data_IF_951376119577
#
_entry.id   IF_951376119577
#
_cell.length_a   1.000
_cell.length_b   1.000
_cell.length_c   1.000
_cell.angle_alpha   90.00
_cell.angle_beta   90.00
_cell.angle_gamma   90.00
#
_symmetry.space_group_name_H-M   'P 1'
#
loop_
_entity.id
_entity.type
_entity.pdbx_description
1 polymer ?
#
# COMPACT_ATOMS: atom_id res chain seq x y z
N UNK A 1 58.87 3.11 36.46
CA UNK A 1 58.17 2.95 35.25
C UNK A 1 57.20 2.81 34.96
N UNK A 2 56.21 3.95 35.13
CA UNK A 2 54.67 3.95 35.31
C UNK A 2 54.37 4.74 33.78
N UNK A 3 53.57 4.14 33.11
CA UNK A 3 53.05 4.25 32.02
C UNK A 3 51.66 4.51 31.97
N UNK A 4 51.24 5.54 31.80
CA UNK A 4 49.94 6.55 31.63
C UNK A 4 49.54 6.55 29.98
N UNK A 5 47.91 6.46 30.07
CA UNK A 5 46.69 6.96 29.13
C UNK A 5 46.76 5.50 28.08
N UNK A 6 45.65 5.82 27.53
CA UNK A 6 44.72 6.35 27.59
C UNK A 6 43.47 5.32 27.41
N UNK A 7 42.13 5.43 27.81
CA UNK A 7 40.81 4.59 28.07
C UNK A 7 40.09 5.27 26.55
N UNK A 8 40.24 4.85 25.01
CA UNK A 8 39.27 5.66 24.14
C UNK A 8 38.08 4.46 24.34
N UNK A 9 37.08 5.60 24.88
CA UNK A 9 35.59 5.58 24.53
C UNK A 9 35.33 5.75 23.24
N UNK A 10 35.04 4.94 22.63
CA UNK A 10 34.49 4.79 21.39
C UNK A 10 32.62 4.94 21.52
N UNK A 11 32.59 6.11 21.73
CA UNK A 11 31.26 6.41 21.44
C UNK A 11 30.36 6.27 20.13
N UNK A 12 30.14 5.58 19.59
CA UNK A 12 29.71 5.11 18.31
C UNK A 12 27.81 5.73 18.70
N UNK A 13 28.16 7.20 18.31
CA UNK A 13 27.05 7.88 17.76
C UNK A 13 25.96 6.59 16.99
N UNK A 14 25.28 5.75 17.13
CA UNK A 14 24.34 5.14 16.08
C UNK A 14 23.08 6.40 16.15
N UNK A 15 23.42 7.24 15.16
CA UNK A 15 22.37 8.06 14.68
C UNK A 15 21.28 7.39 13.67
N UNK A 16 20.31 6.50 14.55
CA UNK A 16 19.64 5.85 13.87
C UNK A 16 18.71 7.56 13.14
N UNK A 17 19.15 7.81 12.33
CA UNK A 17 17.82 9.25 11.33
C UNK A 17 16.56 8.54 11.77
N UNK A 18 15.80 9.03 12.69
CA UNK A 18 14.54 9.15 12.14
C UNK A 18 13.44 9.11 11.32
N UNK A 19 13.60 8.90 9.80
CA UNK A 19 13.09 8.79 8.39
C UNK A 19 11.98 9.35 8.59
N UNK A 20 12.04 10.61 8.09
CA UNK A 20 10.33 10.92 8.00
C UNK A 20 9.82 10.32 7.15
N UNK A 21 8.10 10.18 8.00
CA UNK A 21 7.38 9.34 7.33
C UNK A 21 6.73 10.51 6.25
N UNK A 22 5.85 10.16 4.97
CA UNK A 22 5.50 10.75 4.30
C UNK A 22 3.71 10.12 4.97
N UNK A 23 3.02 11.73 4.86
CA UNK A 23 1.74 11.66 5.75
C UNK A 23 0.70 10.85 4.32
N UNK A 24 -0.36 10.24 4.74
CA UNK A 24 -0.96 9.78 3.91
C UNK A 24 -2.23 11.26 3.33
N UNK A 25 -3.21 11.43 2.02
CA UNK A 25 -3.25 10.47 1.29
C UNK A 25 -2.09 10.93 0.21
N UNK A 26 -1.39 9.53 -0.05
CA UNK A 26 -0.11 9.64 -1.14
C UNK A 26 -0.50 8.86 -2.29
N UNK A 27 0.08 9.28 -3.70
CA UNK A 27 -0.17 9.06 -5.04
C UNK A 27 0.69 9.27 -5.70
N UNK A 28 1.34 7.96 -6.81
CA UNK A 28 2.50 8.54 -7.51
C UNK A 28 2.13 7.81 -8.53
N UNK A 29 1.94 7.88 -10.07
CA UNK A 29 2.14 6.94 -11.36
C UNK A 29 3.69 7.35 -11.56
N UNK A 30 5.14 7.21 -10.42
CA UNK A 30 6.58 7.36 -10.77
C UNK A 30 7.09 8.61 -12.00
N UNK A 31 5.91 9.50 -12.28
CA UNK A 31 5.91 10.18 -13.35
C UNK A 31 6.96 11.38 -13.50
N UNK A 32 7.34 11.81 -14.15
CA UNK A 32 8.47 13.22 -13.85
C UNK A 32 7.70 14.24 -13.63
N UNK A 33 6.09 14.64 -13.42
CA UNK A 33 4.92 15.42 -13.13
C UNK A 33 4.63 15.17 -11.54
N UNK A 34 5.73 13.66 -11.05
CA UNK A 34 5.51 13.48 -9.73
C UNK A 34 6.83 13.86 -9.09
N UNK A 35 7.35 14.15 -9.81
CA UNK A 35 9.04 14.60 -9.19
C UNK A 35 9.93 13.40 -9.32
N UNK A 36 9.64 11.95 -10.01
CA UNK A 36 10.73 11.32 -10.55
C UNK A 36 11.16 11.53 -12.25
N UNK A 37 12.73 10.96 -11.79
CA UNK A 37 13.68 10.91 -13.13
C UNK A 37 13.68 9.29 -13.33
N UNK A 38 13.57 9.26 -14.92
CA UNK A 38 13.89 7.85 -15.33
C UNK A 38 15.25 7.97 -15.27
N UNK A 39 15.95 6.68 -14.77
CA UNK A 39 17.23 6.40 -15.45
C UNK A 39 17.86 6.68 -13.82
N UNK A 40 17.01 7.05 -13.08
CA UNK A 40 17.77 7.29 -11.49
C UNK A 40 17.15 6.11 -10.96
N UNK A 41 18.09 6.01 -9.59
CA UNK A 41 17.40 4.85 -8.54
C UNK A 41 16.34 5.97 -8.16
N UNK A 42 15.43 5.29 -7.42
CA UNK A 42 14.06 5.52 -6.61
C UNK A 42 14.51 6.03 -5.08
N UNK A 43 15.78 5.62 -4.72
CA UNK A 43 16.63 6.02 -3.23
C UNK A 43 16.40 7.33 -3.31
N UNK A 44 15.71 7.85 -2.46
CA UNK A 44 15.69 9.09 -1.88
C UNK A 44 14.76 10.28 -2.93
N UNK A 45 14.14 9.40 -4.03
CA UNK A 45 12.85 10.76 -4.42
C UNK A 45 11.95 10.26 -3.80
N UNK A 46 11.23 11.35 -3.47
CA UNK A 46 10.09 11.82 -2.52
C UNK A 46 10.16 10.79 -1.54
N UNK A 47 10.97 10.34 -1.16
CA UNK A 47 11.14 9.61 0.38
C UNK A 47 11.23 8.29 0.26
N UNK A 48 11.04 7.61 -0.99
CA UNK A 48 11.54 6.49 -0.97
C UNK A 48 12.84 5.63 -0.93
N UNK A 49 13.03 4.92 0.17
CA UNK A 49 14.46 4.43 0.06
C UNK A 49 14.30 2.79 -0.22
N UNK A 50 15.65 2.44 -1.12
CA UNK A 50 16.27 1.11 -1.14
C UNK A 50 16.66 0.93 0.06
N UNK A 51 16.93 -0.88 0.43
CA UNK A 51 17.24 -1.27 1.47
C UNK A 51 18.29 -1.95 1.39
N UNK A 52 18.44 -2.56 -0.36
CA UNK A 52 19.41 -3.72 -0.44
C UNK A 52 20.81 -2.65 -0.82
N UNK A 53 22.12 -3.49 -0.50
CA UNK A 53 22.88 -3.03 -0.94
C UNK A 53 23.73 -4.21 -1.80
N UNK A 54 23.23 -3.15 -2.82
CA UNK A 54 23.43 -4.00 -4.23
C UNK A 54 23.07 -4.17 -5.50
N UNK A 55 21.78 -4.28 -4.99
CA UNK A 55 20.54 -4.41 -5.99
C UNK A 55 19.91 -3.22 -6.34
N UNK A 56 20.04 -2.73 -7.44
CA UNK A 56 19.21 -1.32 -7.62
C UNK A 56 17.42 -1.47 -7.82
N UNK A 57 17.33 -0.44 -7.22
CA UNK A 57 15.64 0.08 -7.84
C UNK A 57 15.70 1.67 -8.58
N UNK A 58 15.04 1.23 -9.84
CA UNK A 58 15.20 2.73 -10.43
C UNK A 58 13.99 2.91 -11.07
N UNK A 59 13.40 3.95 -11.74
CA UNK A 59 12.81 4.49 -12.60
C UNK A 59 13.10 4.25 -14.09
N UNK A 60 11.89 3.38 -14.78
CA UNK A 60 12.27 3.13 -15.98
C UNK A 60 10.95 3.38 -17.09
N UNK A 61 11.17 3.88 -18.01
CA UNK A 61 10.44 4.04 -19.38
C UNK A 61 9.70 3.03 -20.15
N UNK A 62 11.02 1.75 -19.78
CA UNK A 62 11.15 0.36 -20.54
C UNK A 62 10.21 -0.01 -20.60
N UNK A 63 9.22 -0.69 -19.33
CA UNK A 63 8.37 -1.08 -18.84
C UNK A 63 7.01 -0.89 -18.03
N UNK A 64 6.23 -0.56 -17.74
CA UNK A 64 5.42 0.63 -17.35
C UNK A 64 3.93 0.13 -17.80
N UNK A 65 2.82 -0.01 -16.60
CA UNK A 65 1.67 0.17 -16.74
C UNK A 65 0.59 1.10 -16.96
N UNK A 66 1.08 2.33 -16.60
CA UNK A 66 0.14 3.56 -17.03
C UNK A 66 1.32 4.98 -16.90
N UNK A 67 1.16 5.87 -17.48
CA UNK A 67 2.05 6.88 -17.54
C UNK A 67 3.31 7.19 -18.65
N UNK A 68 4.38 6.97 -18.37
CA UNK A 68 5.31 7.31 -19.05
C UNK A 68 6.77 6.40 -17.99
N UNK A 69 6.48 6.57 -17.06
CA UNK A 69 7.66 5.71 -15.92
C UNK A 69 6.61 4.79 -15.07
N UNK A 70 7.82 4.19 -14.35
CA UNK A 70 7.78 2.87 -13.68
C UNK A 70 8.66 2.58 -12.66
N UNK A 71 8.45 2.09 -11.45
CA UNK A 71 9.27 1.54 -10.78
C UNK A 71 10.03 -0.13 -11.27
N UNK A 72 10.96 -0.27 -11.57
CA UNK A 72 11.74 -1.21 -11.79
C UNK A 72 12.99 -1.78 -10.52
N UNK A 73 12.95 -3.26 -9.87
CA UNK A 73 13.57 -3.18 -8.68
C UNK A 73 14.01 -4.54 -9.69
N UNK A 74 15.09 -4.69 -9.11
CA UNK A 74 16.23 -6.11 -9.41
C UNK A 74 15.96 -6.86 -8.48
N UNK A 75 16.40 -7.95 -8.93
CA UNK A 75 16.38 -9.45 -7.96
C UNK A 75 17.28 -8.82 -6.76
N UNK A 76 16.76 -9.88 -5.63
CA UNK A 76 17.16 -9.46 -4.11
C UNK A 76 16.88 -7.74 -3.71
N UNK A 77 16.25 -7.07 -4.36
CA UNK A 77 15.97 -5.67 -4.23
C UNK A 77 14.92 -5.15 -3.28
N UNK A 78 14.77 -4.53 -2.03
CA UNK A 78 14.00 -4.01 -1.25
C UNK A 78 13.84 -2.42 -1.56
N UNK A 79 12.45 -2.13 -1.54
CA UNK A 79 12.18 -0.63 -1.61
C UNK A 79 11.24 -0.45 -0.25
N UNK A 80 11.28 0.90 0.43
CA UNK A 80 10.82 1.40 1.47
C UNK A 80 9.95 2.74 0.96
N UNK A 81 8.45 2.94 1.04
CA UNK A 81 8.08 3.60 1.85
C UNK A 81 7.46 3.86 3.16
N UNK A 82 8.27 4.71 3.93
CA UNK A 82 7.73 5.34 5.12
C UNK A 82 6.43 6.27 4.49
N UNK A 83 5.13 5.81 5.67
CA UNK A 83 4.02 6.56 5.78
C UNK A 83 3.20 6.87 6.84
N UNK A 84 2.39 7.64 6.93
CA UNK A 84 2.13 7.79 8.48
C UNK A 84 0.66 8.25 8.01
N UNK A 85 -0.18 7.41 8.87
CA UNK A 85 -1.91 7.99 9.28
C UNK A 85 -1.91 8.70 10.37
N UNK A 86 -3.13 9.84 10.61
CA UNK A 86 -3.55 10.26 11.33
C UNK A 86 -4.17 9.31 12.24
N UNK A 87 -4.10 8.95 13.59
CA UNK A 87 -4.23 8.52 15.05
C UNK A 87 -5.87 8.50 14.29
N UNK A 88 -6.87 9.19 13.98
CA UNK A 88 -8.30 8.71 13.71
C UNK A 88 -8.73 8.05 12.07
N UNK A 89 -7.65 7.94 11.70
CA UNK A 89 -7.02 7.09 10.33
C UNK A 89 -7.10 5.79 10.51
N UNK A 90 -8.52 5.18 10.89
CA UNK A 90 -7.93 3.78 11.38
C UNK A 90 -8.21 2.56 10.36
N UNK A 91 -8.86 3.24 8.90
CA UNK A 91 -8.93 2.40 7.99
C UNK A 91 -8.73 3.24 7.02
N UNK A 92 -7.50 2.05 5.82
CA UNK A 92 -6.18 2.57 5.15
C UNK A 92 -7.12 1.79 3.84
N UNK A 93 -6.46 2.66 2.94
CA UNK A 93 -6.58 1.65 1.55
C UNK A 93 -5.16 1.63 0.76
N UNK A 94 -4.50 0.76 0.41
CA UNK A 94 -3.49 0.82 -0.35
C UNK A 94 -3.59 -0.14 -1.67
N UNK A 95 -2.84 0.28 -2.72
CA UNK A 95 -3.73 -0.03 -3.92
C UNK A 95 -2.17 0.24 -4.73
N UNK A 96 -1.69 -0.73 -5.39
CA UNK A 96 -0.65 -0.72 -6.88
C UNK A 96 -1.35 -1.68 -7.57
N UNK A 97 -0.35 -1.55 -8.98
CA UNK A 97 -0.14 -1.98 -10.11
C UNK A 97 1.19 -3.01 -9.74
N UNK A 98 1.66 -4.40 -9.74
CA UNK A 98 2.79 -4.76 -9.37
C UNK A 98 3.04 -5.95 -10.72
N UNK A 99 3.91 -6.38 -11.35
CA UNK A 99 4.16 -7.10 -12.38
C UNK A 99 5.42 -7.73 -11.82
N UNK A 100 5.95 -8.99 -12.08
CA UNK A 100 6.97 -10.27 -11.58
C UNK A 100 6.31 -11.42 -12.08
N UNK A 101 7.86 -11.97 -12.28
CA UNK A 101 7.93 -14.15 -12.17
C UNK A 101 7.11 -14.44 -10.93
N UNK A 102 7.58 -13.71 -9.40
CA UNK A 102 7.33 -14.73 -8.35
C UNK A 102 8.65 -15.10 -7.90
N UNK A 103 8.63 -15.86 -7.12
CA UNK A 103 9.17 -17.49 -6.30
C UNK A 103 8.80 -18.03 -5.75
N UNK A 104 9.09 -19.13 -5.69
CA UNK A 104 8.72 -20.14 -4.85
C UNK A 104 8.91 -20.33 -3.37
N UNK A 105 9.89 -19.95 -2.69
CA UNK A 105 10.42 -19.46 -2.04
C UNK A 105 9.62 -18.94 -0.90
N UNK A 106 8.83 -19.28 0.29
CA UNK A 106 8.06 -18.81 1.09
C UNK A 106 8.70 -17.24 1.30
N UNK A 107 8.31 -15.95 1.38
CA UNK A 107 9.04 -14.81 1.94
C UNK A 107 9.28 -14.93 3.35
N UNK A 108 10.55 -15.06 3.43
CA UNK A 108 10.89 -14.51 5.13
C UNK A 108 11.03 -13.29 5.54
N UNK A 109 9.77 -12.86 6.05
CA UNK A 109 9.43 -11.45 6.24
C UNK A 109 10.45 -11.23 7.63
N UNK A 110 11.51 -10.40 7.78
CA UNK A 110 11.64 -9.96 9.15
C UNK A 110 10.97 -9.72 10.46
N UNK A 111 10.76 -10.19 12.00
CA UNK A 111 10.06 -9.81 12.42
C UNK A 111 9.72 -7.96 12.75
N UNK A 112 10.58 -7.65 12.16
CA UNK A 112 11.09 -6.13 12.47
C UNK A 112 11.40 -5.47 10.99
N UNK A 113 10.44 -4.58 10.39
CA UNK A 113 9.26 -3.99 10.96
C UNK A 113 7.96 -5.02 11.15
N UNK A 114 6.96 -4.38 11.98
CA UNK A 114 5.93 -4.77 12.14
C UNK A 114 5.00 -4.92 10.77
N UNK A 115 4.14 -5.84 10.33
CA UNK A 115 3.58 -5.94 9.47
C UNK A 115 1.60 -6.27 9.62
N UNK A 116 1.25 -5.30 8.54
CA UNK A 116 -0.47 -5.40 8.57
C UNK A 116 -0.62 -6.93 7.97
N UNK A 117 -0.42 -6.32 6.24
CA UNK A 117 -1.02 -7.08 5.03
C UNK A 117 0.26 -7.43 4.62
N UNK A 118 0.12 -8.71 4.32
CA UNK A 118 1.31 -9.15 3.34
C UNK A 118 0.40 -9.91 2.26
N UNK A 119 1.00 -9.71 0.76
CA UNK A 119 0.49 -10.36 -0.01
C UNK A 119 1.75 -10.71 -0.84
N UNK A 120 1.71 -11.98 -0.87
CA UNK A 120 3.09 -12.87 -1.78
C UNK A 120 2.69 -13.51 -3.08
N UNK A 121 3.89 -12.88 -4.32
CA UNK A 121 3.70 -13.72 -5.85
C UNK A 121 4.58 -15.01 -5.89
N UNK A 122 3.47 -16.16 -5.61
CA UNK A 122 4.18 -17.29 -5.55
C UNK A 122 4.05 -18.53 -7.25
N UNK A 123 5.39 -17.88 -7.35
CA UNK A 123 5.63 -19.23 -9.08
C UNK A 123 4.50 -20.14 -8.74
N UNK A 124 4.55 -21.20 -8.24
CA UNK A 124 3.53 -21.81 -8.47
C UNK A 124 2.17 -22.00 -7.86
N UNK A 125 1.82 -21.17 -6.38
CA UNK A 125 0.72 -21.03 -6.11
C UNK A 125 0.11 -20.18 -6.86
N UNK A 126 0.49 -19.47 -7.54
CA UNK A 126 -0.01 -17.48 -8.19
C UNK A 126 -0.29 -16.40 -6.93
N UNK A 127 -0.86 -15.85 -6.91
CA UNK A 127 -1.07 -14.62 -5.91
C UNK A 127 -1.64 -14.92 -4.33
N UNK A 128 -0.95 -14.86 -3.20
CA UNK A 128 -1.40 -14.88 -1.93
C UNK A 128 -1.58 -14.14 -1.05
N UNK A 129 -2.03 -14.27 -0.24
CA UNK A 129 -2.49 -13.24 0.97
C UNK A 129 -2.40 -13.88 2.50
N UNK A 130 -1.74 -13.53 2.88
CA UNK A 130 -1.17 -13.97 5.00
C UNK A 130 -2.57 -13.65 5.52
N UNK A 131 -3.29 -14.80 6.02
CA UNK A 131 -3.90 -14.99 7.38
C UNK A 131 -3.69 -14.74 8.52
N UNK A 132 -2.79 -13.52 8.89
CA UNK A 132 -2.33 -12.97 9.77
C UNK A 132 -2.79 -13.77 11.44
N UNK A 133 -1.97 -14.60 12.23
CA UNK A 133 -2.48 -14.41 13.55
C UNK A 133 -2.00 -12.97 14.50
N UNK A 134 -1.35 -12.17 14.33
CA UNK A 134 -1.52 -11.12 15.44
C UNK A 134 -0.10 -11.16 15.87
N UNK A 135 1.24 -12.47 15.84
CA UNK A 135 2.04 -12.49 16.48
C UNK A 135 3.53 -12.86 15.64
N UNK A 136 3.31 -12.26 14.27
CA UNK A 136 4.26 -12.11 13.53
C UNK A 136 3.98 -13.52 12.57
N UNK A 137 3.13 -14.08 12.45
CA UNK A 137 2.90 -15.58 11.60
C UNK A 137 1.59 -15.20 10.83
N UNK A 138 1.34 -17.15 10.59
CA UNK A 138 -0.61 -17.07 9.48
C UNK A 138 -0.28 -17.97 8.70
N UNK A 139 -0.72 -17.99 8.10
CA UNK A 139 -1.50 -18.86 7.04
C UNK A 139 -1.34 -18.53 5.08
N UNK A 140 -0.76 -19.20 4.56
CA UNK A 140 -1.19 -18.46 3.32
C UNK A 140 -2.24 -18.79 2.68
N UNK A 141 -3.42 -17.82 2.19
CA UNK A 141 -4.43 -18.29 1.65
C UNK A 141 -3.86 -17.97 0.26
N UNK A 142 -5.05 -19.15 -0.74
CA UNK A 142 -4.45 -18.84 -2.39
C UNK A 142 -5.71 -17.62 -2.76
N UNK A 143 -5.19 -16.81 -3.18
CA UNK A 143 -6.40 -15.75 -4.38
C UNK A 143 -7.01 -16.61 -5.40
N UNK A 144 -6.68 -17.62 -5.66
CA UNK A 144 -7.40 -18.37 -6.93
C UNK A 144 -6.50 -17.44 -8.19
N UNK A 145 -5.60 -16.21 -8.22
CA UNK A 145 -5.34 -15.72 -9.27
C UNK A 145 -3.99 -16.46 -10.10
N UNK A 146 -4.10 -16.92 -10.96
CA UNK A 146 -2.47 -17.49 -11.37
C UNK A 146 -1.46 -16.48 -11.70
N UNK A 147 -0.45 -16.43 -11.45
CA UNK A 147 0.67 -15.47 -11.10
C UNK A 147 1.26 -15.52 -12.90
N UNK A 148 1.25 -14.87 -13.58
CA UNK A 148 1.97 -14.96 -15.11
C UNK A 148 3.01 -13.87 -15.34
N UNK A 149 4.14 -14.12 -15.72
CA UNK A 149 5.39 -13.24 -15.76
C UNK A 149 4.72 -12.33 -16.79
N UNK A 150 5.70 -10.83 -16.72
CA UNK A 150 5.29 -9.58 -17.38
C UNK A 150 3.88 -9.41 -17.48
N UNK A 151 2.73 -10.13 -16.71
CA UNK A 151 1.56 -9.15 -16.32
C UNK A 151 1.40 -8.20 -15.21
N UNK A 152 0.68 -7.44 -15.45
CA UNK A 152 0.66 -6.50 -14.46
C UNK A 152 -0.47 -6.57 -13.53
N UNK A 153 -0.86 -6.46 -12.27
CA UNK A 153 -1.29 -7.12 -11.58
C UNK A 153 -2.09 -6.04 -10.59
N UNK A 154 -3.51 -5.55 -10.77
CA UNK A 154 -3.88 -4.43 -9.96
C UNK A 154 -4.43 -5.35 -8.11
N UNK A 155 -3.16 -4.59 -7.25
CA UNK A 155 -3.13 -5.56 -6.03
C UNK A 155 -3.92 -4.00 -4.91
N UNK A 156 -5.08 -4.06 -4.44
CA UNK A 156 -5.72 -3.28 -3.51
C UNK A 156 -5.91 -4.08 -2.30
N UNK A 157 -5.48 -3.43 -1.60
CA UNK A 157 -5.78 -4.54 -0.25
C UNK A 157 -6.58 -2.77 0.90
N UNK A 158 -7.40 -3.56 1.86
CA UNK A 158 -8.14 -2.76 2.49
C UNK A 158 -8.19 -2.96 4.40
N UNK A 159 -7.32 -2.13 4.89
CA UNK A 159 -6.74 -2.52 6.37
C UNK A 159 -7.67 -1.59 7.23
N UNK A 160 -7.94 -2.71 8.47
CA UNK A 160 -8.59 -1.74 9.46
C UNK A 160 -7.76 -2.05 10.64
N UNK A 161 -7.56 -0.80 11.35
CA UNK A 161 -6.46 -0.78 12.25
C UNK A 161 -7.38 -0.84 13.45
N UNK A 162 -8.49 -1.19 13.61
CA UNK A 162 -9.20 -1.25 15.19
C UNK A 162 -9.75 -2.78 15.05
N UNK A 163 -10.28 -3.61 13.69
CA UNK A 163 -10.78 -4.72 14.24
C UNK A 163 -9.40 -5.82 13.84
N UNK A 164 -7.92 -5.25 13.42
CA UNK A 164 -6.97 -6.09 12.84
C UNK A 164 -7.33 -6.86 11.96
N UNK A 165 -7.87 -6.65 11.26
CA UNK A 165 -8.67 -6.99 10.09
C UNK A 165 -8.14 -6.37 8.41
N UNK A 166 -8.32 -7.42 7.31
CA UNK A 166 -7.89 -6.71 5.92
C UNK A 166 -8.92 -7.69 4.90
N UNK A 167 -8.64 -6.87 3.85
CA UNK A 167 -9.48 -7.57 2.47
C UNK A 167 -8.36 -7.17 1.70
N UNK A 168 -7.67 -7.68 0.89
CA UNK A 168 -7.02 -8.75 -0.83
C UNK A 168 -8.07 -8.31 -1.76
N UNK A 169 -7.69 -7.65 -2.76
CA UNK A 169 -8.32 -7.61 -3.93
C UNK A 169 -7.15 -7.68 -4.83
N UNK A 170 -7.32 -8.50 -5.78
CA UNK A 170 -6.63 -8.70 -7.37
C UNK A 170 -7.69 -8.38 -8.97
N UNK A 171 -7.24 -7.45 -9.26
CA UNK A 171 -7.77 -6.88 -10.44
C UNK A 171 -8.99 -6.69 -10.32
N UNK A 172 -9.50 -6.29 -9.07
CA UNK A 172 -10.89 -5.41 -8.80
C UNK A 172 -11.88 -6.43 -7.91
N UNK A 173 -11.40 -7.47 -7.78
CA UNK A 173 -12.16 -8.55 -7.34
C UNK A 173 -11.59 -9.12 -5.89
N UNK A 174 -12.50 -9.27 -5.27
CA UNK A 174 -11.99 -9.39 -3.56
C UNK A 174 -11.17 -10.52 -3.58
N UNK A 175 -10.04 -11.00 -3.37
CA UNK A 175 -9.43 -12.72 -3.21
C UNK A 175 -8.42 -12.60 -2.43
N UNK A 176 -8.72 -13.63 -1.03
CA UNK A 176 -9.36 -14.88 -1.45
C UNK A 176 -10.95 -13.70 -0.79
N UNK A 177 -12.16 -13.90 -0.81
CA UNK A 177 -13.39 -13.83 -0.11
C UNK A 177 -13.73 -13.65 0.67
N UNK A 178 -12.60 -14.48 2.11
CA UNK A 178 -12.84 -13.89 3.32
C UNK A 178 -11.67 -12.99 3.59
N UNK A 179 -12.33 -12.35 4.78
CA UNK A 179 -11.29 -11.21 5.35
C UNK A 179 -10.15 -11.78 6.06
N UNK A 180 -9.16 -11.08 6.54
CA UNK A 180 -8.18 -11.96 6.99
C UNK A 180 -7.04 -11.23 7.98
N UNK A 181 -6.64 -11.82 8.57
CA UNK A 181 -5.93 -11.29 10.25
C UNK A 181 -4.35 -10.44 9.76
N UNK A 182 -4.48 -9.73 10.57
CA UNK A 182 -3.05 -8.58 10.48
C UNK A 182 -1.97 -9.60 11.12
N UNK A 183 -1.15 -9.68 10.02
CA UNK A 183 0.86 -10.37 10.77
C UNK A 183 1.14 -9.99 12.46
N UNK A 184 1.20 -8.81 12.71
CA UNK A 184 0.98 -8.43 13.84
C UNK A 184 0.40 -7.67 14.01
N UNK A 185 0.50 -7.50 15.68
CA UNK A 185 -0.89 -6.61 16.17
C UNK A 185 -0.40 -4.95 16.29
N UNK A 186 -0.16 -4.58 14.89
CA UNK A 186 0.02 -2.84 14.43
C UNK A 186 -1.23 -2.23 14.58
N UNK A 187 -0.87 -0.51 15.13
CA UNK A 187 -1.97 0.24 15.57
C UNK A 187 -2.57 1.16 14.55
N UNK A 188 -1.60 1.23 14.08
CA UNK A 188 -1.33 2.21 12.45
C UNK A 188 -0.48 2.00 11.37
N UNK A 189 -0.89 2.83 10.28
CA UNK A 189 0.29 2.59 9.21
C UNK A 189 1.70 3.13 9.51
N UNK A 190 2.19 2.65 9.42
CA UNK A 190 3.80 2.98 9.00
C UNK A 190 4.78 3.06 7.96
N UNK A 191 3.85 2.42 6.45
CA UNK A 191 4.64 2.63 5.31
C UNK A 191 4.47 1.77 4.72
N UNK A 192 5.26 1.31 3.63
CA UNK A 192 4.93 0.26 2.47
C UNK A 192 6.78 -0.10 2.40
N UNK A 193 6.42 -1.50 2.31
CA UNK A 193 7.82 -2.19 1.33
C UNK A 193 7.50 -3.42 0.40
N UNK A 194 8.20 -3.38 -0.56
CA UNK A 194 7.65 -4.28 -1.82
C UNK A 194 10.16 -5.08 -1.72
N UNK A 195 9.61 -6.13 -1.71
CA UNK A 195 10.67 -7.02 -1.87
C UNK A 195 10.68 -7.68 -3.05
N UNK A 196 11.59 -8.04 -3.80
CA UNK A 196 11.89 -8.37 -4.96
C UNK A 196 12.79 -9.60 -4.71
N UNK A 197 12.42 -10.55 -4.84
CA UNK A 197 13.41 -11.71 -5.10
C UNK A 197 13.89 -12.17 -6.21
N UNK A 198 12.82 -12.02 -7.50
CA UNK A 198 13.15 -12.09 -8.82
C UNK A 198 12.46 -10.39 -9.24
N UNK A 199 13.41 -10.11 -10.85
CA UNK A 199 12.78 -8.51 -10.98
C UNK A 199 11.99 -8.65 -11.29
N UNK A 200 11.07 -7.16 -10.61
CA UNK A 200 9.71 -7.00 -10.53
C UNK A 200 9.63 -5.60 -11.02
N UNK A 201 8.39 -5.51 -10.89
CA UNK A 201 8.29 -3.47 -11.05
C UNK A 201 6.64 -3.43 -10.67
N UNK A 202 6.58 -2.26 -9.82
CA UNK A 202 5.44 -1.06 -9.22
C UNK A 202 5.18 -0.04 -9.88
N UNK A 203 3.83 0.16 -10.37
CA UNK A 203 3.80 1.48 -11.22
C UNK A 203 2.02 1.69 -9.98
N UNK A 204 1.57 3.28 -10.42
CA UNK A 204 0.19 3.63 -10.29
C UNK A 204 -0.15 3.07 -8.62
N UNK A 205 0.84 3.84 -7.91
CA UNK A 205 0.95 3.45 -5.76
C UNK A 205 0.44 4.75 -5.42
N UNK A 206 -1.07 3.87 -4.44
CA UNK A 206 -1.37 5.25 -3.98
C UNK A 206 -2.07 4.50 -2.73
N UNK A 207 -2.30 5.44 -1.72
CA UNK A 207 -2.82 5.11 -0.18
C UNK A 207 -3.21 6.43 0.35
N UNK A 208 -4.48 5.54 0.36
CA UNK A 208 -5.62 6.60 1.09
C UNK A 208 -6.16 6.22 1.89
N UNK A 209 -6.77 7.21 3.16
CA UNK A 209 -7.37 6.72 4.08
C UNK A 209 -8.94 6.72 3.66
N UNK A 210 -9.44 5.60 4.24
CA UNK A 210 -11.17 5.74 3.94
C UNK A 210 -11.86 7.12 4.50
N UNK A 211 -12.33 7.43 4.04
CA UNK A 211 -13.01 8.94 4.09
C UNK A 211 -14.61 8.61 3.55
N UNK A 212 -15.13 8.15 4.45
CA UNK A 212 -17.26 7.99 4.28
C UNK A 212 -17.34 9.19 3.51
N UNK A 213 -17.94 9.39 2.39
CA UNK A 213 -18.88 10.53 2.20
C UNK A 213 -17.95 11.28 1.33
N UNK A 214 -16.78 11.00 1.16
CA UNK A 214 -15.86 11.88 -0.29
C UNK A 214 -15.95 10.55 -1.59
N UNK A 215 -17.03 11.02 -2.29
CA UNK A 215 -17.66 10.35 -3.41
C UNK A 215 -16.95 10.88 -4.30
N UNK A 216 -16.17 11.75 -4.52
CA UNK A 216 -15.38 12.45 -5.87
C UNK A 216 -13.50 11.92 -5.50
N UNK A 217 -13.47 11.55 -4.16
CA UNK A 217 -11.98 11.30 -4.00
C UNK A 217 -10.72 12.60 -3.99
N UNK A 218 -11.55 13.70 -3.81
CA UNK A 218 -11.00 14.79 -3.94
C UNK A 218 -10.22 15.52 -2.37
N UNK A 219 -10.82 14.43 -1.64
CA UNK A 219 -9.95 14.13 -0.29
C UNK A 219 -10.63 15.83 0.97
N UNK A 220 -12.18 15.80 -0.14
CA UNK A 220 -13.53 16.25 0.86
C UNK A 220 -14.73 15.57 1.10
N UNK A 221 -15.11 16.27 2.04
CA UNK A 221 -16.80 15.59 2.09
C UNK A 221 -17.75 17.19 1.76
N UNK A 222 -18.08 17.42 0.89
CA UNK A 222 -18.75 18.70 0.54
C UNK A 222 -19.93 18.37 -0.61
N UNK A 223 -20.44 19.37 -1.41
CA UNK A 223 -21.77 19.46 -2.30
C UNK A 223 -21.03 18.96 -3.46
N UNK A 224 -19.73 18.52 -4.01
CA UNK A 224 -19.55 17.48 -4.91
C UNK A 224 -19.45 16.55 -4.87
N UNK A 225 -19.48 15.75 -3.69
CA UNK A 225 -19.79 14.40 -3.46
C UNK A 225 -21.52 14.39 -3.58
N UNK A 226 -22.02 15.18 -2.93
CA UNK A 226 -23.39 14.67 -3.63
C UNK A 226 -23.79 14.50 -5.09
N UNK A 227 -23.25 15.47 -5.80
CA UNK A 227 -23.26 15.87 -7.12
C UNK A 227 -22.71 14.37 -7.72
N UNK A 228 -21.83 13.49 -7.39
CA UNK A 228 -21.23 12.85 -7.45
C UNK A 228 -22.33 11.64 -7.17
N UNK A 229 -23.02 11.32 -6.11
CA UNK A 229 -24.17 10.72 -6.03
C UNK A 229 -25.32 10.86 -6.77
N UNK A 230 -25.48 11.50 -6.76
CA UNK A 230 -27.13 12.31 -7.77
C UNK A 230 -26.83 12.14 -9.17
N UNK A 231 -25.44 11.68 -9.63
CA UNK A 231 -25.37 11.70 -11.27
C UNK A 231 -25.39 10.00 -11.51
N UNK A 232 -25.13 9.28 -10.27
CA UNK A 232 -24.82 7.82 -10.40
C UNK A 232 -25.74 7.43 -9.00
N UNK A 233 -26.88 6.90 -8.96
CA UNK A 233 -27.52 6.91 -7.88
C UNK A 233 -27.26 5.31 -6.93
N UNK A 234 -26.95 4.39 -8.10
CA UNK A 234 -26.60 3.21 -7.96
C UNK A 234 -25.04 3.01 -8.04
N UNK A 235 -24.47 3.44 -7.92
CA UNK A 235 -22.56 3.47 -7.84
C UNK A 235 -22.34 2.64 -9.31
N UNK A 236 -23.36 2.69 -10.32
CA UNK A 236 -23.00 1.62 -11.31
C UNK A 236 -21.90 2.23 -12.41
N UNK A 237 -21.51 3.46 -12.54
CA UNK A 237 -20.25 4.09 -13.22
C UNK A 237 -19.18 4.14 -12.08
N UNK A 238 -20.01 4.09 -10.86
CA UNK A 238 -18.15 4.02 -10.06
C UNK A 238 -17.82 2.80 -9.51
N UNK A 239 -16.61 2.59 -10.92
CA UNK A 239 -15.62 1.17 -10.51
C UNK A 239 -14.48 1.53 -10.08
N UNK A 240 -13.63 2.28 -8.90
CA UNK A 240 -13.10 2.10 -8.48
C UNK A 240 -13.41 1.87 -7.17
N UNK A 241 -12.56 0.82 -6.56
CA UNK A 241 -13.10 0.34 -5.44
C UNK A 241 -12.97 1.26 -3.63
N UNK A 242 -12.24 2.18 -4.05
CA UNK A 242 -12.09 3.04 -2.61
C UNK A 242 -12.82 4.01 -2.62
N UNK A 243 -13.13 4.48 -3.94
CA UNK A 243 -14.43 5.97 -4.67
C UNK A 243 -15.83 4.98 -3.85
N UNK A 244 -15.96 3.66 -4.42
CA UNK A 244 -17.35 2.79 -3.61
C UNK A 244 -17.37 3.13 -2.21
N UNK A 245 -16.34 2.40 -1.65
CA UNK A 245 -16.10 2.33 -0.38
C UNK A 245 -16.66 3.89 -0.10
N UNK A 246 -15.66 4.35 -0.19
CA UNK A 246 -16.41 6.05 0.50
C UNK A 246 -17.70 6.30 0.09
N UNK A 247 -18.28 5.95 -1.18
CA UNK A 247 -19.54 6.43 -1.35
C UNK A 247 -20.82 5.72 -0.72
N UNK A 248 -20.31 4.71 -0.44
CA UNK A 248 -21.43 3.54 0.60
C UNK A 248 -20.62 4.37 2.05
N UNK A 249 -21.49 5.62 2.32
CA UNK A 249 -22.00 6.18 3.54
C UNK A 249 -22.60 5.61 4.43
N UNK A 250 -23.78 4.30 4.12
CA UNK A 250 -24.40 3.88 5.44
C UNK A 250 -23.32 2.30 5.61
N UNK A 251 -22.30 2.16 5.25
CA UNK A 251 -21.75 0.83 5.14
C UNK A 251 -22.64 -0.19 4.86
N UNK A 252 -23.95 -0.44 4.16
CA UNK A 252 -24.85 -1.40 3.37
C UNK A 252 -23.80 -2.24 2.16
N UNK A 253 -22.74 -1.87 1.91
CA UNK A 253 -22.01 -2.63 0.56
C UNK A 253 -22.29 -2.24 -0.64
N UNK A 254 -23.34 -1.54 -1.04
CA UNK A 254 -24.33 -1.28 -2.20
C UNK A 254 -24.30 0.36 -2.10
N UNK A 255 -24.29 1.22 -3.53
CA UNK A 255 -24.32 2.56 -3.46
C UNK A 255 -26.08 2.56 -3.53
N UNK A 256 -26.55 3.42 -2.80
CA UNK A 256 -28.29 3.99 -3.42
C UNK A 256 -28.21 5.47 -2.22
N UNK A 257 -29.51 5.37 -2.31
CA UNK A 257 -30.14 6.47 -1.97
C UNK A 257 -30.11 6.52 -0.13
N UNK A 258 -30.12 5.61 0.00
CA UNK A 258 -29.83 5.63 1.52
C UNK A 258 -28.40 6.40 1.91
N UNK A 259 -27.19 6.66 1.00
CA UNK A 259 -25.73 6.89 0.81
C UNK A 259 -25.99 8.17 0.54
N UNK A 260 -26.72 8.61 0.01
CA UNK A 260 -27.02 9.91 -0.35
C UNK A 260 -28.03 11.26 0.56
N UNK A 261 -29.03 10.42 1.38
CA UNK A 261 -29.63 10.66 2.62
C UNK A 261 -28.65 11.51 3.98
N UNK A 262 -27.80 9.98 3.82
CA UNK A 262 -26.48 9.62 4.90
C UNK A 262 -25.33 10.80 4.72
N UNK A 263 -25.35 11.12 3.47
CA UNK A 263 -24.07 12.30 2.63
C UNK A 263 -24.65 13.50 3.07
N UNK A 264 -25.80 14.16 2.79
CA UNK A 264 -26.65 14.90 2.93
C UNK A 264 -26.65 15.43 4.65
N UNK A 265 -27.11 14.45 5.09
CA UNK A 265 -27.01 14.99 6.99
C UNK A 265 -25.63 14.92 7.28
N UNK A 266 -24.17 14.41 6.89
CA UNK A 266 -23.05 14.25 7.44
C UNK A 266 -22.31 16.20 6.86
N UNK A 267 -22.54 16.58 5.95
CA UNK A 267 -22.44 17.69 5.58
C UNK A 267 -23.38 18.79 6.10
N UNK A 268 -24.45 18.63 6.09
CA UNK A 268 -25.42 19.71 7.15
C UNK A 268 -24.65 19.67 8.89
N UNK A 269 -24.41 18.59 9.25
CA UNK A 269 -24.04 18.41 10.78
C UNK A 269 -22.55 19.29 11.51
N UNK A 270 -22.23 19.39 9.91
CA UNK A 270 -20.33 20.19 10.01
C UNK A 270 -21.04 21.68 10.09
#
# INVERSE_FOLDING_TARGET
MIKKLSITALIIFACAVAMAQVAIPYKTGFDAADGFTAGNTINGQDGWVVLSQGADATITNAFKQSGDQAVALEANSQIDKPLSAKPAETIVWMEGYFSGEGTDAEPSFPADPAASAIVFFSKTNGIQCLNGNGTGGGSWVPTGVSLVKDQWYKISIRQDYTTKKWKCFVNGAQAPAQELGFRDNVTTLHGFRNFADTPSWLDTFRVIPVKKGDANLDNKVDAADIVTLVSDPTGSGITDLIQKDNADVDNSGAISTADLAALVNKILAK
#
